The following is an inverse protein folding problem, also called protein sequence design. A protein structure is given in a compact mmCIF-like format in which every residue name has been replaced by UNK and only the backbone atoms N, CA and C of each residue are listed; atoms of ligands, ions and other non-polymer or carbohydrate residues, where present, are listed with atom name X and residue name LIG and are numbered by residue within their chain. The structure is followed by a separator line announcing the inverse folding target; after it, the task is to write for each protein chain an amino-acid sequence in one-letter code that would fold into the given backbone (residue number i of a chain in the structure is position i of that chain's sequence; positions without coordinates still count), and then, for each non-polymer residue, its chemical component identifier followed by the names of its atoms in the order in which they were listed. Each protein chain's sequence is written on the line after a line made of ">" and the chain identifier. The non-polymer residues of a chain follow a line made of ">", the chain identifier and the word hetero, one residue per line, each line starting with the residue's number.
data_IF_607600042794
#
_entry.id   IF_607600042794
#
_cell.length_a   1.000
_cell.length_b   1.000
_cell.length_c   1.000
_cell.angle_alpha   90.00
_cell.angle_beta   90.00
_cell.angle_gamma   90.00
#
_symmetry.space_group_name_H-M   'P 1'
#
loop_
_entity.id
_entity.type
_entity.pdbx_description
1 polymer ?
#
# COMPACT_ATOMS: atom_id res chain seq x y z
N UNK A 1 -7.65 20.28 -56.63
CA UNK A 1 -8.73 21.03 -56.54
C UNK A 1 -8.47 20.52 -54.47
N UNK A 2 -7.73 22.56 -53.84
CA UNK A 2 -7.20 21.83 -52.83
C UNK A 2 -8.03 22.62 -51.83
N UNK A 3 -8.79 22.51 -50.67
CA UNK A 3 -9.20 23.79 -49.73
C UNK A 3 -8.69 23.59 -48.49
N UNK A 4 -8.03 24.91 -48.21
CA UNK A 4 -7.84 25.34 -47.14
C UNK A 4 -8.67 25.63 -46.14
N UNK A 5 -8.99 25.29 -45.02
CA UNK A 5 -9.66 25.77 -43.68
C UNK A 5 -8.58 26.91 -42.93
N UNK A 6 -9.51 28.01 -42.66
CA UNK A 6 -9.09 29.23 -41.91
C UNK A 6 -8.86 29.25 -40.77
N UNK A 7 -8.10 30.04 -39.70
CA UNK A 7 -8.25 30.06 -38.40
C UNK A 7 -9.16 31.30 -38.29
N UNK A 8 -9.44 31.56 -36.80
CA UNK A 8 -10.43 32.31 -35.82
C UNK A 8 -9.08 33.34 -35.25
N UNK A 9 -9.82 34.80 -35.79
CA UNK A 9 -9.18 36.26 -35.00
C UNK A 9 -9.30 36.54 -33.21
N UNK A 10 -8.59 36.83 -33.03
CA UNK A 10 -9.17 37.72 -31.55
C UNK A 10 -9.49 39.09 -32.27
N UNK A 11 -10.51 39.35 -30.70
CA UNK A 11 -11.44 40.19 -30.54
C UNK A 11 -11.14 40.94 -29.19
N UNK A 12 -10.62 42.10 -29.06
CA UNK A 12 -10.17 43.00 -28.15
C UNK A 12 -11.29 43.46 -27.04
N UNK A 13 -11.02 44.01 -25.99
CA UNK A 13 -11.27 44.09 -24.81
C UNK A 13 -11.51 46.07 -25.24
N UNK A 14 -12.74 46.63 -24.40
CA UNK A 14 -13.26 48.01 -24.41
C UNK A 14 -13.84 47.83 -22.48
N UNK A 15 -13.38 49.23 -22.33
CA UNK A 15 -13.70 49.18 -20.91
C UNK A 15 -14.98 50.38 -20.34
N UNK A 16 -15.59 50.32 -18.85
CA UNK A 16 -16.78 50.63 -18.68
C UNK A 16 -16.14 51.49 -17.39
N UNK A 17 -15.68 52.84 -17.35
CA UNK A 17 -15.46 53.41 -15.93
C UNK A 17 -17.04 53.70 -14.47
N UNK A 18 -16.98 54.07 -13.15
CA UNK A 18 -17.41 53.97 -12.21
C UNK A 18 -18.89 54.81 -12.57
N UNK A 19 -19.89 54.67 -11.76
CA UNK A 19 -20.26 55.12 -10.46
C UNK A 19 -21.64 54.71 -9.99
N UNK A 20 -21.96 54.67 -8.93
CA UNK A 20 -22.85 55.09 -8.27
C UNK A 20 -23.09 54.34 -6.50
N UNK A 21 -23.21 54.94 -5.95
CA UNK A 21 -23.04 54.27 -4.22
C UNK A 21 -24.51 53.84 -3.84
N UNK A 22 -25.01 52.69 -3.05
CA UNK A 22 -25.79 52.44 -2.54
C UNK A 22 -24.92 51.72 -0.80
N UNK A 23 -25.13 52.07 0.58
CA UNK A 23 -24.45 51.38 1.38
C UNK A 23 -24.89 50.17 1.47
N UNK A 24 -24.28 49.32 1.36
CA UNK A 24 -24.44 47.62 2.27
C UNK A 24 -23.91 47.72 3.96
N UNK A 25 -24.72 47.80 4.56
CA UNK A 25 -24.78 47.67 5.93
C UNK A 25 -24.10 46.46 6.52
N UNK A 26 -22.88 46.36 7.39
CA UNK A 26 -22.79 45.25 7.76
C UNK A 26 -23.49 44.10 8.53
N UNK A 27 -24.10 42.67 8.16
CA UNK A 27 -24.72 42.11 8.27
C UNK A 27 -23.18 41.23 9.28
N UNK A 28 -22.85 40.71 10.36
CA UNK A 28 -22.27 40.31 11.50
C UNK A 28 -22.99 39.25 11.77
N UNK A 29 -22.86 38.10 10.68
CA UNK A 29 -23.46 36.45 11.07
C UNK A 29 -22.83 36.12 11.67
N UNK A 30 -22.77 36.03 12.95
CA UNK A 30 -22.51 34.95 14.19
C UNK A 30 -22.89 33.60 13.94
N UNK A 31 -21.91 32.92 12.56
CA UNK A 31 -22.28 31.30 12.77
C UNK A 31 -21.71 30.51 13.67
N UNK A 32 -22.74 30.62 14.72
CA UNK A 32 -22.46 29.18 15.95
C UNK A 32 -21.60 28.19 15.13
N UNK A 33 -20.88 28.21 16.22
CA UNK A 33 -19.79 26.89 16.27
C UNK A 33 -20.84 25.64 15.88
N UNK A 34 -20.83 24.69 14.22
CA UNK A 34 -21.29 23.60 13.80
C UNK A 34 -20.31 22.52 14.30
N UNK A 35 -20.98 21.93 15.32
CA UNK A 35 -20.20 20.57 15.52
C UNK A 35 -18.91 20.13 14.43
N UNK A 36 -17.68 20.55 14.14
CA UNK A 36 -17.06 19.29 13.63
C UNK A 36 -16.87 18.04 14.50
N UNK A 37 -18.05 17.24 14.31
CA UNK A 37 -18.09 15.93 14.49
C UNK A 37 -16.60 15.49 14.37
N UNK A 38 -15.75 14.94 15.72
CA UNK A 38 -14.59 13.88 15.75
C UNK A 38 -14.76 13.29 14.59
N UNK A 39 -13.49 13.13 13.22
CA UNK A 39 -13.61 11.52 13.03
C UNK A 39 -13.47 10.71 14.11
N UNK A 40 -14.00 9.71 13.87
CA UNK A 40 -13.27 8.42 14.08
C UNK A 40 -11.93 8.13 14.18
N UNK A 41 -11.13 7.54 15.00
CA UNK A 41 -9.86 6.99 14.67
C UNK A 41 -9.59 5.81 13.57
N UNK A 42 -8.90 6.03 12.81
CA UNK A 42 -8.65 4.56 11.49
C UNK A 42 -8.70 3.24 12.41
N UNK A 43 -9.22 2.40 12.15
CA UNK A 43 -9.74 1.44 12.18
C UNK A 43 -10.70 0.93 13.60
N UNK A 44 -11.46 2.26 13.90
CA UNK A 44 -12.97 2.27 14.77
C UNK A 44 -14.11 2.51 14.22
N UNK A 45 -14.61 1.93 12.94
CA UNK A 45 -15.72 2.34 12.26
C UNK A 45 -16.50 0.71 12.04
N UNK A 46 -16.94 0.12 12.76
CA UNK A 46 -17.60 -0.85 12.87
C UNK A 46 -18.79 -1.09 12.24
N UNK A 47 -19.02 -2.00 11.20
CA UNK A 47 -20.44 -1.98 10.75
C UNK A 47 -21.13 -2.74 11.28
N UNK A 48 -22.06 -2.55 12.16
CA UNK A 48 -23.16 -3.36 12.83
C UNK A 48 -24.44 -3.67 12.64
N UNK A 49 -25.37 -2.51 11.37
CA UNK A 49 -26.05 -2.65 10.55
C UNK A 49 -26.24 -2.60 9.48
N UNK A 50 -26.45 -3.40 8.20
CA UNK A 50 -26.29 -3.41 7.26
C UNK A 50 -27.24 -2.02 6.57
N UNK A 51 -28.12 -1.49 6.82
CA UNK A 51 -28.75 -0.29 6.78
C UNK A 51 -27.70 0.87 6.86
N UNK A 52 -26.81 0.71 7.41
CA UNK A 52 -25.84 1.66 7.81
C UNK A 52 -25.05 2.08 6.51
N UNK A 53 -24.54 0.77 6.34
CA UNK A 53 -23.56 0.99 4.58
C UNK A 53 -23.30 2.32 4.24
N UNK A 54 -23.82 3.12 3.88
CA UNK A 54 -24.12 4.18 2.75
C UNK A 54 -24.25 5.24 3.79
N UNK A 55 -23.99 5.21 4.65
CA UNK A 55 -24.10 6.47 6.12
C UNK A 55 -22.33 6.82 6.07
N UNK A 56 -21.50 5.86 6.01
CA UNK A 56 -20.15 6.28 5.52
C UNK A 56 -19.31 6.04 4.24
N UNK A 57 -18.34 6.44 4.31
CA UNK A 57 -17.41 6.19 3.05
C UNK A 57 -16.61 4.94 3.08
N UNK A 58 -16.14 4.55 4.10
CA UNK A 58 -15.85 3.44 4.62
C UNK A 58 -15.93 2.90 6.01
N UNK A 59 -15.72 1.34 5.94
CA UNK A 59 -15.55 0.28 7.21
C UNK A 59 -15.09 -0.59 7.99
N UNK A 60 -14.46 -0.53 8.91
CA UNK A 60 -12.98 -1.15 9.26
C UNK A 60 -13.54 -2.57 9.68
N UNK A 61 -13.02 -4.01 9.21
CA UNK A 61 -13.28 -4.99 9.89
C UNK A 61 -14.27 -5.97 9.52
N UNK A 62 -14.56 -5.69 8.33
CA UNK A 62 -15.84 -6.10 7.93
C UNK A 62 -15.22 -7.01 6.56
N UNK A 63 -15.52 -8.50 7.55
CA UNK A 63 -15.18 -9.56 6.76
C UNK A 63 -16.45 -10.09 5.82
N UNK A 64 -16.67 -10.38 4.76
CA UNK A 64 -17.60 -10.70 3.84
C UNK A 64 -18.10 -12.09 4.26
N UNK A 65 -19.34 -12.12 4.45
CA UNK A 65 -19.71 -13.86 4.97
C UNK A 65 -19.48 -14.76 3.38
N UNK A 66 -18.86 -15.73 3.92
CA UNK A 66 -18.31 -16.72 3.03
C UNK A 66 -18.74 -17.49 1.81
N UNK A 67 -20.11 -17.78 2.62
CA UNK A 67 -21.16 -18.52 1.77
C UNK A 67 -21.42 -17.24 0.30
N UNK A 68 -21.86 -16.09 0.66
CA UNK A 68 -22.51 -15.24 -0.14
C UNK A 68 -21.29 -14.70 -1.16
N UNK A 69 -20.17 -14.77 -0.93
CA UNK A 69 -18.80 -14.27 -1.90
C UNK A 69 -18.67 -15.79 -2.91
N UNK A 70 -18.31 -16.81 -2.50
CA UNK A 70 -17.54 -18.00 -2.64
C UNK A 70 -18.06 -18.10 -4.13
N UNK A 71 -19.21 -18.45 -4.54
CA UNK A 71 -19.82 -18.35 -6.03
C UNK A 71 -19.25 -16.70 -6.82
N UNK A 72 -19.23 -16.03 -6.41
CA UNK A 72 -18.91 -15.03 -7.41
C UNK A 72 -17.52 -15.10 -7.31
N UNK A 73 -16.80 -15.28 -6.18
CA UNK A 73 -15.22 -15.74 -6.71
C UNK A 73 -14.71 -16.85 -7.02
N UNK A 74 -15.67 -17.82 -7.35
CA UNK A 74 -15.24 -18.68 -8.29
C UNK A 74 -15.29 -18.37 -9.60
N UNK A 75 -16.32 -17.69 -9.48
CA UNK A 75 -17.16 -17.42 -11.46
C UNK A 75 -16.01 -16.49 -11.38
N UNK A 76 -15.37 -15.42 -10.58
CA UNK A 76 -14.55 -14.13 -11.32
C UNK A 76 -13.17 -15.01 -11.43
N UNK A 77 -12.62 -15.87 -10.73
CA UNK A 77 -11.68 -16.49 -10.70
C UNK A 77 -11.38 -17.55 -12.23
N UNK A 78 -12.61 -18.24 -12.46
CA UNK A 78 -12.38 -19.14 -13.16
C UNK A 78 -12.64 -18.15 -14.48
N UNK A 79 -13.16 -17.24 -15.06
CA UNK A 79 -13.25 -16.44 -16.02
C UNK A 79 -11.96 -15.56 -16.52
N UNK A 80 -11.01 -15.35 -15.08
CA UNK A 80 -9.71 -14.92 -15.28
C UNK A 80 -8.91 -16.12 -15.68
N UNK A 81 -8.89 -17.50 -15.20
CA UNK A 81 -8.35 -18.60 -15.98
C UNK A 81 -8.56 -19.10 -17.50
N UNK A 82 -9.76 -18.71 -17.63
CA UNK A 82 -10.35 -18.94 -19.27
C UNK A 82 -9.93 -18.47 -20.36
N UNK A 83 -9.29 -17.21 -19.63
CA UNK A 83 -8.56 -16.33 -21.04
C UNK A 83 -7.46 -15.51 -20.21
N UNK A 84 -6.02 -16.39 -20.24
CA UNK A 84 -4.89 -15.61 -19.55
C UNK A 84 -4.13 -14.92 -20.51
N UNK A 85 -2.75 -13.75 -20.12
CA UNK A 85 -2.31 -13.07 -20.79
C UNK A 85 -1.80 -14.02 -21.98
N UNK A 86 -1.61 -13.55 -22.91
CA UNK A 86 -1.03 -14.24 -24.41
C UNK A 86 0.49 -14.28 -24.02
N UNK A 87 1.41 -15.56 -24.47
CA UNK A 87 2.78 -15.67 -24.20
C UNK A 87 3.70 -14.46 -24.42
N UNK A 88 3.18 -14.06 -25.81
CA UNK A 88 4.20 -12.84 -26.35
C UNK A 88 4.37 -11.64 -25.24
N UNK A 89 2.89 -11.12 -25.11
CA UNK A 89 2.97 -10.46 -24.14
C UNK A 89 3.44 -10.74 -22.28
N UNK A 90 2.99 -11.83 -22.34
CA UNK A 90 3.48 -12.53 -21.23
C UNK A 90 4.98 -12.10 -20.55
N UNK A 91 5.78 -12.45 -21.60
CA UNK A 91 6.97 -12.36 -21.98
C UNK A 91 7.38 -10.85 -22.05
N UNK A 92 7.24 -9.79 -22.57
CA UNK A 92 7.28 -8.67 -22.88
C UNK A 92 7.10 -8.00 -20.87
N UNK A 93 6.07 -8.17 -20.47
CA UNK A 93 5.10 -8.09 -18.99
C UNK A 93 6.37 -8.18 -17.86
N UNK A 94 7.03 -9.41 -18.28
CA UNK A 94 8.37 -9.92 -17.21
C UNK A 94 9.87 -9.47 -17.40
N UNK A 95 10.08 -9.16 -18.68
CA UNK A 95 11.41 -8.96 -19.43
C UNK A 95 12.11 -7.49 -19.10
N UNK A 96 10.19 -6.68 -18.59
CA UNK A 96 10.68 -4.95 -18.62
C UNK A 96 9.61 -4.51 -17.12
N UNK A 97 9.44 -4.65 -16.41
CA UNK A 97 8.74 -4.52 -15.03
C UNK A 97 8.21 -2.93 -14.56
N UNK A 98 10.00 -2.19 -14.89
CA UNK A 98 9.94 -1.37 -14.56
C UNK A 98 9.14 -0.11 -16.17
N UNK A 99 8.84 -0.32 -16.93
CA UNK A 99 8.53 0.46 -18.21
C UNK A 99 7.06 0.69 -17.93
N UNK A 100 6.07 -0.40 -17.16
CA UNK A 100 4.90 0.71 -16.94
C UNK A 100 4.65 1.60 -15.90
N UNK A 101 5.49 1.42 -14.84
CA UNK A 101 6.03 2.48 -13.83
C UNK A 101 6.35 4.15 -14.19
N UNK A 102 7.81 3.91 -14.70
CA UNK A 102 8.19 4.88 -15.30
C UNK A 102 6.96 5.43 -16.51
N UNK A 103 6.16 5.14 -17.57
CA UNK A 103 5.08 5.39 -18.17
C UNK A 103 4.10 6.18 -16.59
N UNK A 104 3.82 5.31 -15.92
CA UNK A 104 2.68 5.85 -15.10
C UNK A 104 3.36 7.35 -14.15
N UNK A 105 4.91 7.05 -13.90
CA UNK A 105 5.16 8.33 -13.07
C UNK A 105 5.32 9.79 -14.07
N UNK A 106 5.93 9.22 -14.85
CA UNK A 106 5.29 10.36 -16.80
C UNK A 106 4.46 10.95 -16.64
N UNK A 107 3.07 10.11 -16.28
CA UNK A 107 1.55 10.38 -16.91
C UNK A 107 1.22 11.43 -15.45
N UNK A 108 1.45 10.84 -14.54
CA UNK A 108 0.53 11.26 -13.16
C UNK A 108 1.64 12.21 -12.14
N UNK A 109 2.89 12.34 -12.14
CA UNK A 109 3.73 12.77 -11.15
C UNK A 109 3.11 12.03 -9.82
N UNK A 110 3.38 12.99 -8.77
CA UNK A 110 2.94 13.13 -7.29
C UNK A 110 1.16 13.15 -6.87
N UNK A 111 0.21 13.11 -8.27
CA UNK A 111 -0.93 13.88 -7.94
C UNK A 111 -1.82 12.70 -8.07
N UNK A 112 -1.62 11.19 -8.21
CA UNK A 112 -2.64 9.75 -8.30
C UNK A 112 -2.43 9.30 -6.79
N UNK A 113 -1.15 9.33 -6.27
CA UNK A 113 -1.23 8.58 -4.99
C UNK A 113 -1.60 9.58 -3.72
N UNK A 114 -2.43 9.20 -2.55
CA UNK A 114 -2.18 10.40 -1.45
C UNK A 114 -1.24 10.01 -0.75
N UNK A 115 -1.25 10.63 0.34
CA UNK A 115 -0.38 10.97 1.61
C UNK A 115 -0.63 9.97 2.40
N UNK A 116 0.21 8.81 3.30
CA UNK A 116 -0.27 7.62 4.24
C UNK A 116 -0.52 7.95 5.48
N UNK A 117 -1.06 9.18 5.47
CA UNK A 117 -1.33 9.92 6.44
C UNK A 117 -1.86 9.25 7.98
N UNK A 118 -2.11 7.27 7.82
CA UNK A 118 -2.60 6.44 8.85
C UNK A 118 -1.38 5.44 9.19
N UNK A 119 -0.19 6.00 8.39
CA UNK A 119 1.28 5.44 8.81
C UNK A 119 1.46 5.53 10.44
N UNK A 120 0.96 6.90 11.24
CA UNK A 120 1.02 6.72 12.62
C UNK A 120 0.36 6.20 13.65
N UNK A 121 -0.46 5.29 12.86
CA UNK A 121 -1.64 4.90 13.58
C UNK A 121 -1.19 3.06 13.82
N UNK A 122 -1.16 2.66 12.25
CA UNK A 122 -0.48 1.04 12.09
C UNK A 122 0.92 0.76 12.28
N UNK A 123 1.75 2.14 12.46
CA UNK A 123 3.41 1.71 12.41
C UNK A 123 3.83 2.48 13.70
N UNK A 124 3.48 2.60 14.58
CA UNK A 124 3.96 3.72 15.79
C UNK A 124 5.54 3.65 15.51
N UNK A 125 6.15 2.70 15.29
CA UNK A 125 7.57 2.54 15.45
C UNK A 125 8.46 3.75 14.28
N UNK A 126 7.82 3.90 13.07
CA UNK A 126 7.84 4.91 12.56
C UNK A 126 7.91 6.28 13.00
N UNK A 127 6.99 7.01 14.16
CA UNK A 127 6.17 7.57 14.94
C UNK A 127 7.53 8.19 16.06
N UNK A 128 8.33 6.73 16.43
CA UNK A 128 9.63 6.89 17.31
C UNK A 128 10.66 7.15 16.98
N UNK A 129 10.80 7.08 15.12
CA UNK A 129 11.61 7.58 14.91
C UNK A 129 12.22 8.87 14.81
N UNK A 130 10.85 9.67 14.69
CA UNK A 130 10.61 10.78 13.99
C UNK A 130 10.93 11.88 15.44
N UNK A 131 10.79 11.26 16.63
CA UNK A 131 10.96 12.10 17.73
C UNK A 131 12.25 12.72 18.20
N UNK A 132 12.42 14.06 19.05
CA UNK A 132 13.09 14.77 19.23
C UNK A 132 14.04 13.92 20.51
N UNK A 133 15.42 13.51 20.21
CA UNK A 133 16.75 12.39 21.24
C UNK A 133 16.09 11.28 20.63
N UNK A 134 15.40 10.39 20.02
CA UNK A 134 15.05 8.97 19.16
C UNK A 134 16.84 8.83 19.16
N UNK A 135 17.76 9.65 18.42
CA UNK A 135 19.01 9.16 18.38
C UNK A 135 19.44 8.76 16.70
N UNK A 136 20.70 8.63 16.52
CA UNK A 136 20.66 8.06 14.84
C UNK A 136 20.07 6.81 14.54
N UNK A 137 18.99 6.98 13.34
CA UNK A 137 18.12 5.71 13.35
C UNK A 137 18.01 5.97 11.67
N UNK A 138 18.08 5.03 10.81
CA UNK A 138 18.24 4.92 9.51
C UNK A 138 17.08 4.38 9.13
N UNK A 139 15.74 5.07 8.43
CA UNK A 139 14.42 4.16 7.83
C UNK A 139 14.75 4.11 5.88
N UNK A 140 14.64 3.13 5.34
CA UNK A 140 14.31 2.44 4.10
C UNK A 140 12.80 2.47 3.62
N UNK A 141 12.84 3.55 2.69
CA UNK A 141 11.55 2.65 2.04
C UNK A 141 11.99 2.45 0.85
N UNK A 142 11.44 0.79 0.59
CA UNK A 142 11.95 0.39 -1.05
C UNK A 142 10.59 0.27 -1.50
N UNK A 143 10.54 0.52 -2.72
CA UNK A 143 9.21 0.99 -3.54
C UNK A 143 8.74 2.80 -2.98
N UNK A 144 9.57 3.57 -3.54
CA UNK A 144 9.18 4.61 -2.55
C UNK A 144 8.26 5.54 -3.71
N UNK A 145 8.21 5.22 -4.94
CA UNK A 145 7.07 6.16 -5.48
C UNK A 145 7.37 7.82 -5.87
N UNK A 146 6.57 8.20 -5.54
CA UNK A 146 6.53 9.51 -5.15
C UNK A 146 7.06 10.09 -3.98
N UNK A 147 7.13 9.69 -2.84
CA UNK A 147 7.15 9.66 -1.53
C UNK A 147 6.06 9.78 -0.56
N UNK A 148 5.02 9.44 -1.26
CA UNK A 148 3.98 9.65 -0.48
C UNK A 148 3.47 9.23 1.51
N UNK A 149 5.05 8.23 1.40
CA UNK A 149 4.89 7.92 2.85
C UNK A 149 5.82 8.19 3.74
N UNK A 150 6.78 8.73 3.06
CA UNK A 150 8.11 9.16 3.54
C UNK A 150 8.04 10.91 4.00
N UNK A 151 7.65 11.18 3.29
CA UNK A 151 7.26 12.53 3.10
C UNK A 151 6.45 13.50 4.16
N UNK A 152 4.91 12.89 4.58
CA UNK A 152 4.14 13.01 6.11
C UNK A 152 5.20 12.75 7.23
N UNK A 153 5.85 11.93 6.89
CA UNK A 153 7.05 11.35 8.37
C UNK A 153 8.12 12.39 8.51
N UNK A 154 8.56 12.73 7.01
CA UNK A 154 9.50 14.06 7.38
C UNK A 154 8.90 15.62 8.06
N UNK A 155 7.97 15.75 7.28
CA UNK A 155 6.71 17.35 7.85
C UNK A 155 6.67 17.30 9.30
N UNK A 156 6.45 16.14 9.79
CA UNK A 156 6.35 15.88 11.62
C UNK A 156 7.97 15.75 11.99
N UNK A 157 9.21 15.77 11.18
CA UNK A 157 10.07 15.43 11.97
C UNK A 157 10.90 16.09 13.27
N UNK A 158 10.67 15.84 14.11
CA UNK A 158 12.32 16.09 15.57
C UNK A 158 13.51 15.90 15.84
N UNK A 159 13.35 14.49 14.79
CA UNK A 159 14.96 14.20 14.98
C UNK A 159 15.84 14.74 14.02
N UNK A 160 17.11 14.94 14.49
CA UNK A 160 18.31 15.70 13.84
C UNK A 160 18.91 14.54 13.50
N UNK A 161 18.73 13.09 13.71
CA UNK A 161 19.59 12.07 13.28
C UNK A 161 18.72 11.18 12.44
N UNK A 162 18.07 11.13 12.39
CA UNK A 162 16.84 11.14 11.32
C UNK A 162 17.48 10.18 9.55
N UNK A 163 18.04 9.49 9.24
CA UNK A 163 18.54 9.21 8.05
C UNK A 163 17.16 8.43 6.82
N UNK A 164 16.88 8.93 6.20
CA UNK A 164 15.53 8.73 5.39
C UNK A 164 16.36 8.29 4.06
N UNK A 165 16.19 6.80 3.35
CA UNK A 165 16.69 6.40 2.40
C UNK A 165 15.31 6.04 1.73
N UNK A 166 15.19 6.14 0.29
CA UNK A 166 14.46 5.63 -1.11
C UNK A 166 14.95 5.37 -1.69
N UNK A 167 14.16 4.08 -2.32
CA UNK A 167 14.95 3.76 -3.22
C UNK A 167 13.59 3.16 -3.99
N UNK A 168 13.28 3.41 -5.38
CA UNK A 168 12.32 2.82 -6.44
C UNK A 168 13.25 2.35 -7.56
N UNK A 169 12.72 1.08 -8.34
CA UNK A 169 12.99 0.72 -9.66
C UNK A 169 12.65 1.92 -10.92
N UNK A 170 11.82 2.79 -10.67
CA UNK A 170 11.64 3.72 -11.75
C UNK A 170 12.38 4.86 -11.45
N UNK A 171 13.17 5.28 -12.15
CA UNK A 171 14.06 6.62 -12.56
C UNK A 171 13.37 7.85 -11.91
N UNK A 172 11.59 7.37 -13.35
CA UNK A 172 10.89 8.23 -13.00
C UNK A 172 10.09 9.02 -11.62
N UNK A 173 10.01 7.61 -10.57
CA UNK A 173 9.50 8.04 -9.66
C UNK A 173 10.78 8.69 -8.46
N UNK A 174 11.78 8.36 -8.38
CA UNK A 174 13.20 8.80 -7.79
C UNK A 174 12.84 10.23 -8.27
N UNK A 175 12.84 10.39 -9.54
CA UNK A 175 12.92 12.45 -9.66
C UNK A 175 11.91 12.85 -9.48
N UNK A 176 10.19 12.52 -9.44
CA UNK A 176 9.47 13.24 -8.49
C UNK A 176 10.09 13.27 -7.00
N UNK A 177 10.56 12.81 -5.94
CA UNK A 177 10.78 12.84 -5.28
C UNK A 177 12.23 13.36 -4.60
N UNK A 178 13.30 13.69 -5.48
CA UNK A 178 14.13 14.68 -5.58
C UNK A 178 13.39 16.30 -6.10
N UNK A 179 12.58 16.06 -6.71
CA UNK A 179 12.09 17.41 -6.88
C UNK A 179 11.63 18.06 -5.97
N UNK A 180 10.62 16.89 -4.28
CA UNK A 180 10.08 17.67 -3.92
C UNK A 180 10.91 18.41 -2.75
N UNK A 181 10.03 19.39 -1.81
CA UNK A 181 10.79 20.86 -1.35
C UNK A 181 11.63 20.12 -0.07
N UNK A 182 11.02 19.17 0.54
CA UNK A 182 11.84 18.31 1.83
C UNK A 182 12.40 17.39 1.51
N UNK A 183 12.56 16.93 0.26
CA UNK A 183 14.06 16.32 -0.17
C UNK A 183 15.07 17.30 -0.09
N UNK A 184 14.94 18.40 -0.68
CA UNK A 184 15.99 19.30 -0.65
C UNK A 184 16.16 20.04 0.23
N UNK A 185 15.45 20.24 1.50
CA UNK A 185 15.66 21.58 2.74
C UNK A 185 14.96 20.45 3.57
N UNK A 186 14.96 19.18 4.06
CA UNK A 186 14.04 18.35 5.38
C UNK A 186 14.45 19.18 6.47
N UNK A 187 13.43 19.61 7.18
CA UNK A 187 13.45 20.64 8.36
C UNK A 187 14.61 19.99 9.50
N UNK A 188 14.42 18.43 9.39
CA UNK A 188 15.42 17.69 10.30
C UNK A 188 16.11 16.26 9.61
N UNK A 189 16.48 15.84 9.87
CA UNK A 189 17.63 14.16 9.47
C UNK A 189 18.09 14.91 8.17
N UNK A 190 18.07 13.95 7.01
CA UNK A 190 18.49 13.49 5.98
C UNK A 190 17.51 12.98 5.30
N UNK A 191 17.98 13.13 3.92
CA UNK A 191 16.96 11.95 2.52
C UNK A 191 18.13 11.92 1.55
N UNK A 192 18.22 10.45 1.42
CA UNK A 192 18.71 10.51 0.27
C UNK A 192 17.67 9.46 -0.58
N UNK A 193 17.51 9.59 -1.81
CA UNK A 193 17.05 8.47 -3.40
C UNK A 193 17.38 8.38 -4.07
N UNK A 194 17.41 6.91 -4.71
CA UNK A 194 18.17 7.07 -6.02
C UNK A 194 17.58 5.52 -6.32
N UNK A 195 17.82 5.31 -7.81
CA UNK A 195 16.71 3.97 -8.39
C UNK A 195 17.68 3.33 -8.12
N UNK A 196 17.08 2.04 -7.48
CA UNK A 196 17.23 0.43 -6.82
C UNK A 196 16.46 -0.28 -7.27
N UNK A 197 16.91 -1.41 -7.59
CA UNK A 197 15.97 -2.84 -8.10
C UNK A 197 15.73 -3.25 -7.18
N UNK A 198 15.27 -3.67 -6.07
CA UNK A 198 14.71 -4.50 -5.07
C UNK A 198 14.99 -5.92 -5.14
N UNK A 199 14.47 -6.17 -6.44
CA UNK A 199 14.95 -7.53 -7.17
C UNK A 199 16.20 -8.49 -7.68
N UNK A 200 17.08 -7.94 -7.48
CA UNK A 200 18.33 -7.64 -8.01
C UNK A 200 19.64 -8.11 -6.88
N UNK A 201 20.42 -8.60 -7.75
CA UNK A 201 21.66 -9.00 -6.43
C UNK A 201 22.19 -8.28 -6.04
N UNK A 202 22.63 -7.41 -5.77
CA UNK A 202 23.16 -5.53 -5.46
C UNK A 202 22.30 -5.07 -4.79
N UNK A 203 23.52 -4.00 -4.16
CA UNK A 203 22.97 -2.82 -2.83
C UNK A 203 22.47 -2.19 -3.43
N UNK A 204 22.17 -1.04 -2.94
CA UNK A 204 22.28 0.57 -3.19
C UNK A 204 23.75 1.02 -3.05
N UNK A 205 24.38 2.06 -3.78
CA UNK A 205 25.45 2.70 -3.58
C UNK A 205 25.61 3.17 -2.98
N UNK A 206 26.63 2.88 -1.47
CA UNK A 206 27.08 3.30 -0.64
C UNK A 206 26.60 2.71 0.39
N UNK A 207 25.33 2.04 0.41
CA UNK A 207 24.90 1.64 1.46
C UNK A 207 25.64 0.73 2.02
N UNK A 208 25.37 0.59 3.53
CA UNK A 208 26.41 -0.63 4.51
C UNK A 208 25.45 -1.42 4.52
N UNK A 209 25.80 -2.48 4.61
CA UNK A 209 24.59 -4.02 4.96
C UNK A 209 25.09 -3.83 6.33
N UNK A 210 23.67 -4.24 6.62
CA UNK A 210 23.86 -4.14 8.04
C UNK A 210 23.68 -2.92 8.74
N UNK A 211 22.78 -1.59 8.11
CA UNK A 211 22.93 -0.65 8.72
C UNK A 211 21.57 0.16 8.72
N UNK A 212 20.50 -0.54 8.03
CA UNK A 212 19.39 0.20 8.49
C UNK A 212 18.62 -0.44 9.46
N UNK A 213 17.77 0.39 10.24
CA UNK A 213 17.16 0.08 11.49
C UNK A 213 15.30 -0.47 11.21
N UNK A 214 15.29 0.24 10.01
CA UNK A 214 13.82 -0.20 9.66
C UNK A 214 13.37 -0.03 8.35
N UNK A 215 12.89 -1.03 7.21
CA UNK A 215 12.57 -1.28 6.15
C UNK A 215 11.06 -1.03 6.22
N UNK A 216 10.45 0.67 5.17
CA UNK A 216 9.33 -0.18 4.89
C UNK A 216 9.07 -0.64 3.44
N UNK A 217 7.78 -1.74 3.64
CA UNK A 217 7.73 -2.52 2.47
C UNK A 217 5.87 -2.28 1.75
N UNK A 218 5.96 -1.16 1.40
CA UNK A 218 4.66 -0.44 1.04
C UNK A 218 3.89 -0.68 0.26
N UNK A 219 3.04 -1.67 -0.42
CA UNK A 219 2.61 -1.88 -1.91
C UNK A 219 3.77 -1.72 -2.73
N UNK A 220 4.67 -2.82 -2.45
CA UNK A 220 5.89 -3.07 -3.08
C UNK A 220 6.08 -4.64 -3.86
N UNK A 221 5.77 -5.54 -3.11
CA UNK A 221 6.29 -6.99 -3.35
C UNK A 221 5.32 -7.63 -4.38
N UNK A 222 4.27 -7.48 -4.32
CA UNK A 222 2.88 -7.23 -5.26
C UNK A 222 3.34 -7.10 -6.53
N UNK A 223 4.42 -6.25 -6.98
CA UNK A 223 4.33 -5.69 -8.51
C UNK A 223 5.84 -6.53 -8.75
N UNK A 224 6.23 -7.61 -7.89
CA UNK A 224 7.62 -8.19 -8.18
C UNK A 224 6.83 -9.82 -8.89
N UNK A 225 7.82 -10.42 -9.78
CA UNK A 225 7.26 -11.96 -9.90
C UNK A 225 7.61 -12.49 -9.01
N UNK A 226 7.20 -13.62 -8.73
CA UNK A 226 7.24 -14.51 -7.72
C UNK A 226 8.71 -14.91 -7.40
N UNK A 227 9.34 -15.25 -8.85
CA UNK A 227 10.97 -16.10 -8.80
C UNK A 227 11.73 -14.54 -8.08
N UNK A 228 11.11 -13.33 -7.93
CA UNK A 228 12.08 -12.54 -7.67
C UNK A 228 11.86 -12.01 -6.31
N UNK A 229 10.91 -12.92 -5.22
CA UNK A 229 10.95 -12.64 -3.89
C UNK A 229 11.85 -13.07 -2.86
N UNK A 230 12.70 -14.07 -3.20
CA UNK A 230 13.94 -14.79 -2.54
C UNK A 230 14.88 -14.38 -2.75
N UNK A 231 15.23 -13.14 -3.71
CA UNK A 231 16.33 -12.27 -3.49
C UNK A 231 16.07 -10.82 -2.92
N UNK A 232 14.73 -10.41 -3.49
CA UNK A 232 14.06 -9.62 -2.37
C UNK A 232 13.79 -9.37 -0.93
N UNK A 233 13.83 -10.60 -0.57
CA UNK A 233 13.86 -10.83 1.11
C UNK A 233 15.44 -11.24 1.09
N UNK A 234 16.58 -11.87 0.50
CA UNK A 234 17.82 -12.02 0.63
C UNK A 234 18.26 -9.97 1.11
N UNK A 235 18.13 -9.70 0.27
CA UNK A 235 18.40 -8.03 0.22
C UNK A 235 18.09 -7.37 1.34
N UNK A 236 17.21 -7.32 1.87
CA UNK A 236 15.76 -6.61 2.92
C UNK A 236 16.87 -7.30 4.03
N UNK A 237 16.85 -8.46 4.30
CA UNK A 237 17.68 -9.09 5.18
C UNK A 237 19.51 -8.44 5.34
N UNK A 238 20.09 -8.37 3.97
CA UNK A 238 20.93 -7.87 4.20
C UNK A 238 21.38 -6.28 4.23
N UNK A 239 20.22 -5.74 4.39
CA UNK A 239 20.33 -4.34 4.74
C UNK A 239 20.16 -3.89 5.96
N UNK A 240 19.24 -4.93 7.06
CA UNK A 240 18.71 -4.84 7.83
C UNK A 240 19.86 -5.01 9.46
N UNK A 241 19.88 -4.26 10.27
CA UNK A 241 20.43 -4.65 10.90
C UNK A 241 20.10 -5.78 12.04
N UNK A 242 20.56 -6.52 12.66
CA UNK A 242 20.53 -7.57 14.10
C UNK A 242 18.95 -6.97 14.68
N UNK A 243 17.91 -7.49 14.81
CA UNK A 243 16.86 -6.71 15.21
C UNK A 243 15.94 -5.50 14.32
N UNK A 244 16.38 -5.68 13.33
CA UNK A 244 15.95 -3.84 12.60
C UNK A 244 14.89 -4.66 12.08
N UNK A 245 13.62 -4.06 11.83
CA UNK A 245 12.34 -4.27 11.64
C UNK A 245 11.73 -4.06 10.13
N UNK A 246 11.20 -5.16 9.13
CA UNK A 246 10.36 -4.92 8.28
C UNK A 246 8.79 -4.62 8.51
N UNK A 247 8.78 -3.19 8.08
CA UNK A 247 7.37 -3.09 7.81
C UNK A 247 6.44 -2.66 6.32
N UNK A 248 5.03 -4.04 6.64
CA UNK A 248 5.16 -4.77 5.66
C UNK A 248 3.04 -4.00 5.10
N UNK A 249 3.17 -3.99 4.20
CA UNK A 249 1.57 -3.78 3.64
C UNK A 249 1.57 -4.32 2.50
N UNK A 250 0.77 -4.85 1.96
CA UNK A 250 0.47 -5.26 0.49
C UNK A 250 -1.33 -5.99 0.31
N UNK A 251 -1.54 -6.46 -1.20
CA UNK A 251 -2.68 -6.53 -1.52
C UNK A 251 -2.91 -8.34 -1.30
N UNK A 252 -4.16 -8.25 -0.31
CA UNK A 252 -4.48 -9.47 0.10
C UNK A 252 -5.26 -10.79 -1.18
N UNK A 253 -5.61 -11.37 -1.09
CA UNK A 253 -6.44 -12.35 -1.87
C UNK A 253 -7.68 -12.02 -1.68
N UNK A 254 -8.35 -12.19 -2.87
CA UNK A 254 -9.74 -11.95 -2.74
C UNK A 254 -10.30 -10.25 -2.53
N UNK A 255 -9.33 -9.59 -2.43
CA UNK A 255 -9.67 -8.20 -3.21
C UNK A 255 -10.53 -7.84 -4.22
N UNK A 256 -11.54 -6.55 -4.07
CA UNK A 256 -12.29 -6.80 -5.25
C UNK A 256 -11.71 -6.34 -6.25
N UNK A 257 -10.75 -5.48 -6.20
CA UNK A 257 -9.91 -4.82 -7.91
C UNK A 257 -9.01 -6.58 -8.06
N UNK A 258 -8.69 -7.71 -7.04
CA UNK A 258 -8.64 -8.80 -8.33
C UNK A 258 -9.52 -9.68 -8.50
N UNK A 259 -11.02 -9.41 -8.34
CA UNK A 259 -12.63 -10.29 -8.65
C UNK A 259 -12.37 -9.61 -9.94
N UNK A 260 -12.44 -8.17 -9.88
CA UNK A 260 -12.76 -6.99 -10.62
C UNK A 260 -11.73 -7.20 -12.35
N UNK A 261 -10.49 -7.77 -11.88
CA UNK A 261 -9.84 -7.80 -13.52
C UNK A 261 -10.24 -8.43 -14.78
N UNK A 262 -10.01 -8.03 -15.57
CA UNK A 262 -11.10 -8.04 -17.11
C UNK A 262 -10.60 -9.80 -17.41
N UNK A 263 -10.36 -10.53 -18.38
CA UNK A 263 -10.01 -11.59 -19.01
C UNK A 263 -8.73 -10.86 -19.82
N UNK A 264 -7.84 -10.97 -20.14
CA UNK A 264 -6.56 -11.14 -20.63
C UNK A 264 -5.14 -10.29 -20.21
N UNK A 265 -5.19 -10.98 -18.27
CA UNK A 265 -4.98 -10.21 -17.15
C UNK A 265 -4.14 -10.65 -16.46
N UNK A 266 -4.62 -12.01 -16.06
CA UNK A 266 -3.79 -13.21 -15.73
C UNK A 266 -2.77 -13.33 -16.10
N UNK A 267 -1.29 -13.15 -15.66
CA UNK A 267 0.19 -13.55 -16.09
C UNK A 267 0.57 -14.88 -15.81
N UNK A 268 0.21 -15.25 -13.77
CA UNK A 268 0.57 -16.52 -13.34
C UNK A 268 -0.96 -16.92 -12.75
N UNK A 269 -0.51 -17.91 -11.53
CA UNK A 269 -1.66 -17.95 -10.44
C UNK A 269 -1.35 -16.98 -9.49
N UNK A 270 -2.50 -16.01 -9.44
CA UNK A 270 -2.76 -15.20 -8.58
C UNK A 270 -1.50 -13.39 -9.13
N UNK A 271 -1.40 -13.95 -10.18
CA UNK A 271 -0.53 -12.71 -10.27
C UNK A 271 -1.16 -11.87 -11.72
N UNK A 272 -1.05 -10.95 -11.92
CA UNK A 272 -2.08 -10.17 -13.13
C UNK A 272 -0.76 -8.92 -13.06
N UNK A 273 -1.47 -8.62 -14.74
CA UNK A 273 -1.02 -7.28 -15.06
C UNK A 273 -2.23 -6.11 -14.92
N UNK A 274 -2.39 -4.60 -14.37
CA UNK A 274 -3.49 -3.57 -14.90
C UNK A 274 -3.85 -3.32 -15.93
N UNK A 275 -4.62 -2.66 -16.49
CA UNK A 275 -4.93 -1.95 -17.46
C UNK A 275 -3.94 -1.27 -17.98
N UNK A 276 -2.95 -0.31 -16.82
CA UNK A 276 -1.36 0.39 -17.47
C UNK A 276 -0.31 -0.98 -17.37
N UNK A 277 -0.88 -1.84 -17.13
CA UNK A 277 -0.01 -3.10 -17.55
C UNK A 277 1.12 -3.09 -16.71
N UNK A 278 1.12 -2.06 -15.47
CA UNK A 278 1.50 -2.68 -13.87
C UNK A 278 1.55 -4.08 -13.81
N UNK A 279 2.12 -4.68 -12.62
CA UNK A 279 2.52 -5.77 -12.26
C UNK A 279 1.20 -5.86 -10.70
N UNK A 280 0.44 -6.88 -10.67
CA UNK A 280 -0.23 -7.14 -9.27
C UNK A 280 -0.19 -8.21 -9.05
N UNK A 281 0.30 -9.04 -7.88
CA UNK A 281 -0.24 -10.33 -7.41
C UNK A 281 -0.89 -9.98 -6.41
N UNK A 282 -1.95 -10.95 -5.54
CA UNK A 282 -2.64 -11.23 -4.38
C UNK A 282 -2.03 -12.03 -3.35
N UNK A 283 -1.84 -11.96 -2.59
CA UNK A 283 -1.01 -12.74 -1.17
C UNK A 283 -2.41 -13.52 -0.57
N UNK A 284 -1.53 -14.92 -0.05
CA UNK A 284 -2.50 -15.38 1.14
C UNK A 284 -1.56 -14.92 2.31
N UNK A 285 -2.17 -14.89 3.53
CA UNK A 285 -1.52 -14.90 4.71
C UNK A 285 -0.42 -15.65 4.69
N UNK A 286 -0.36 -17.02 4.80
CA UNK A 286 0.58 -18.08 4.67
C UNK A 286 1.62 -17.55 3.41
N UNK A 287 1.38 -17.50 2.53
CA UNK A 287 2.74 -17.08 1.70
C UNK A 287 3.84 -16.03 2.22
N UNK A 288 3.24 -14.93 3.13
CA UNK A 288 4.09 -14.01 3.90
C UNK A 288 4.65 -14.39 4.92
N UNK A 289 3.93 -15.20 5.80
CA UNK A 289 4.63 -16.36 6.29
C UNK A 289 5.72 -16.91 6.23
N UNK A 290 5.84 -18.03 5.10
CA UNK A 290 6.51 -18.66 4.87
C UNK A 290 7.97 -17.75 4.03
N UNK A 291 7.28 -16.72 3.20
CA UNK A 291 8.39 -15.83 2.62
C UNK A 291 9.28 -15.53 3.62
N UNK A 292 8.66 -14.73 4.92
CA UNK A 292 9.66 -13.91 5.78
C UNK A 292 10.45 -15.26 7.18
N UNK A 293 9.42 -16.05 7.50
CA UNK A 293 9.84 -16.96 8.34
C UNK A 293 10.38 -18.49 8.14
N UNK A 294 9.75 -18.70 6.76
CA UNK A 294 10.44 -20.23 6.67
C UNK A 294 9.25 -21.01 6.87
N UNK A 295 7.97 -20.76 8.02
CA UNK A 295 7.36 -21.11 8.60
C UNK A 295 5.68 -20.77 7.97
N UNK A 296 4.56 -21.66 7.77
CA UNK A 296 3.12 -21.46 7.42
C UNK A 296 3.08 -20.76 9.36
N UNK A 297 1.90 -19.40 9.23
CA UNK A 297 1.00 -19.40 10.26
C UNK A 297 0.80 -20.66 11.15
N UNK A 298 0.74 -20.22 12.53
CA UNK A 298 0.08 -21.55 13.43
C UNK A 298 -1.29 -21.30 13.08
N UNK A 299 -2.08 -22.42 13.80
CA UNK A 299 -3.51 -22.09 14.22
C UNK A 299 -4.11 -20.21 15.40
N UNK A 300 -3.40 -20.67 16.58
CA UNK A 300 -3.42 -20.03 17.28
C UNK A 300 -3.09 -18.18 16.62
N UNK A 301 -2.22 -18.26 15.80
CA UNK A 301 -1.54 -16.59 15.50
C UNK A 301 -2.79 -16.65 13.97
N UNK A 302 -3.37 -17.13 13.68
CA UNK A 302 -4.86 -16.84 12.12
C UNK A 302 -5.48 -16.62 13.39
N UNK A 303 -6.06 -17.30 14.70
CA UNK A 303 -7.38 -16.93 15.56
C UNK A 303 -7.23 -15.03 15.77
N UNK A 304 -6.25 -15.14 16.13
CA UNK A 304 -5.91 -13.41 16.65
C UNK A 304 -5.95 -12.83 15.43
N UNK A 305 -5.60 -13.28 14.18
CA UNK A 305 -5.69 -12.20 13.22
C UNK A 305 -6.57 -11.99 12.81
N UNK A 306 -7.91 -12.98 12.69
CA UNK A 306 -9.17 -13.12 11.87
C UNK A 306 -9.95 -12.14 13.24
N UNK A 307 -9.58 -12.22 14.25
CA UNK A 307 -10.80 -11.77 15.01
C UNK A 307 -11.27 -10.10 14.62
N UNK A 308 -12.42 -9.70 14.85
CA UNK A 308 -12.48 -8.16 14.66
C UNK A 308 -12.08 -7.34 16.29
N UNK A 309 -11.18 -6.13 16.05
CA UNK A 309 -10.69 -6.53 17.29
C UNK A 309 -11.53 -5.88 18.45
N UNK A 310 -11.69 -6.75 19.70
CA UNK A 310 -11.80 -6.67 20.45
C UNK A 310 -11.08 -5.66 21.48
N UNK A 311 -11.71 -4.92 22.00
CA UNK A 311 -11.07 -3.96 23.18
C UNK A 311 -10.63 -4.96 24.45
N UNK A 312 -9.49 -4.60 25.11
CA UNK A 312 -9.08 -4.68 26.31
C UNK A 312 -7.88 -6.26 26.58
N UNK A 313 -7.11 -6.24 27.06
CA UNK A 313 -7.01 -6.60 28.03
C UNK A 313 -6.95 -8.76 28.14
N UNK A 314 -5.65 -8.68 28.44
CA UNK A 314 -5.35 -10.37 29.04
C UNK A 314 -6.13 -10.64 29.91
N UNK A 315 -6.80 -11.92 29.78
CA UNK A 315 -7.04 -13.18 30.58
C UNK A 315 -8.32 -13.33 30.27
N UNK A 316 -8.13 -14.67 29.95
CA UNK A 316 -8.14 -16.10 30.56
C UNK A 316 -8.88 -17.09 30.22
N UNK A 317 -8.67 -18.38 30.77
CA UNK A 317 -8.45 -19.67 30.23
C UNK A 317 -10.31 -20.42 29.60
N UNK A 318 -10.08 -21.18 28.60
CA UNK A 318 -10.92 -22.16 28.81
C UNK A 318 -11.44 -22.70 27.22
N UNK A 319 -10.68 -24.06 27.17
CA UNK A 319 -11.32 -25.52 26.81
C UNK A 319 -11.83 -25.11 25.13
N UNK A 320 -11.71 -26.32 24.56
CA UNK A 320 -11.68 -26.34 22.98
C UNK A 320 -13.55 -26.66 22.80
N UNK A 321 -14.00 -26.06 21.43
CA UNK A 321 -15.25 -26.40 21.10
C UNK A 321 -15.03 -26.72 19.50
N UNK A 322 -15.70 -27.96 19.19
CA UNK A 322 -15.20 -28.37 17.91
C UNK A 322 -14.81 -27.73 16.57
N UNK A 323 -14.02 -28.29 15.42
CA UNK A 323 -13.69 -27.52 13.92
C UNK A 323 -14.92 -27.98 13.46
N UNK A 324 -15.29 -27.17 12.68
CA UNK A 324 -16.12 -27.24 11.15
C UNK A 324 -14.84 -26.43 10.51
N UNK A 325 -13.82 -27.84 9.76
CA UNK A 325 -12.92 -26.99 8.95
C UNK A 325 -13.91 -25.91 7.46
N UNK A 326 -13.23 -24.76 7.57
CA UNK A 326 -13.24 -24.54 6.22
C UNK A 326 -12.05 -24.66 5.12
N UNK A 327 -12.85 -24.97 3.77
CA UNK A 327 -11.77 -25.42 2.83
C UNK A 327 -10.57 -24.55 2.51
N UNK A 328 -9.26 -25.02 2.46
CA UNK A 328 -8.17 -24.54 2.24
C UNK A 328 -8.23 -24.80 0.71
N UNK A 329 -8.74 -24.09 -0.28
CA UNK A 329 -8.27 -23.68 -1.70
C UNK A 329 -7.23 -22.80 -2.00
N UNK A 330 -5.87 -22.98 -2.31
CA UNK A 330 -4.99 -22.63 -2.69
C UNK A 330 -3.52 -23.27 -2.62
N UNK A 331 -3.15 -24.43 -2.86
CA UNK A 331 -1.48 -25.06 -2.93
C UNK A 331 -0.72 -23.28 -2.82
N UNK A 332 -0.06 -23.31 -1.97
CA UNK A 332 0.69 -22.40 -1.78
C UNK A 332 1.69 -22.13 -3.00
N UNK A 333 2.27 -20.96 -3.72
CA UNK A 333 3.10 -20.61 -4.93
C UNK A 333 4.32 -21.08 -4.78
N UNK A 334 4.42 -22.27 -6.00
CA UNK A 334 5.67 -23.31 -6.19
C UNK A 334 7.21 -22.61 -5.61
N UNK A 335 7.13 -21.19 -6.29
CA UNK A 335 8.35 -20.28 -6.50
C UNK A 335 8.69 -19.70 -4.55
N UNK A 336 8.07 -20.26 -3.74
CA UNK A 336 7.96 -19.90 -2.54
C UNK A 336 9.42 -20.58 -2.02
N UNK A 337 10.27 -19.52 -1.12
CA UNK A 337 11.61 -20.18 -1.24
C UNK A 337 11.88 -21.19 -0.12
N UNK A 338 12.54 -22.34 -0.91
CA UNK A 338 12.55 -23.56 -0.20
C UNK A 338 14.65 -23.71 0.15
N UNK A 339 15.08 -22.97 0.12
CA UNK A 339 16.62 -22.63 0.14
C UNK A 339 17.14 -21.80 0.65
N UNK A 340 16.70 -20.83 1.11
CA UNK A 340 17.27 -19.41 1.95
C UNK A 340 17.18 -20.16 3.69
N UNK A 341 18.15 -20.01 4.29
CA UNK A 341 18.38 -20.52 5.87
C UNK A 341 17.61 -19.92 6.63
N UNK A 342 16.27 -19.84 6.20
CA UNK A 342 14.75 -19.70 7.84
C UNK A 342 15.62 -20.66 8.81
N UNK A 343 14.98 -19.64 10.23
CA UNK A 343 14.23 -18.63 9.90
C UNK A 343 15.35 -17.30 9.60
N UNK A 344 14.48 -16.50 8.78
CA UNK A 344 15.60 -15.07 8.36
C UNK A 344 15.07 -13.84 9.43
N UNK A 345 14.14 -14.05 9.81
CA UNK A 345 12.97 -13.40 10.51
C UNK A 345 12.12 -13.49 11.41
N UNK A 346 11.47 -12.98 12.59
CA UNK A 346 10.57 -13.43 13.58
C UNK A 346 9.51 -12.69 13.13
N UNK A 347 7.91 -13.07 13.56
CA UNK A 347 6.63 -12.39 12.81
C UNK A 347 6.45 -11.78 14.60
N UNK A 348 6.09 -10.02 14.61
CA UNK A 348 5.76 -9.49 15.65
C UNK A 348 4.21 -9.30 15.49
N UNK A 349 3.79 -9.24 14.28
CA UNK A 349 2.53 -8.84 13.83
C UNK A 349 2.25 -9.26 12.36
N UNK A 350 1.69 -10.23 12.23
CA UNK A 350 1.10 -10.33 10.66
C UNK A 350 -0.30 -10.68 10.22
N UNK A 351 -1.28 -10.24 9.95
CA UNK A 351 -2.63 -9.86 9.84
C UNK A 351 -3.23 -9.60 8.54
N UNK A 352 -4.42 -9.79 8.20
CA UNK A 352 -5.38 -9.42 7.16
C UNK A 352 -6.79 -8.12 7.36
N UNK A 353 -6.33 -6.78 7.02
CA UNK A 353 -7.12 -5.88 6.84
C UNK A 353 -8.39 -6.00 6.30
N UNK A 354 -9.35 -6.17 6.32
CA UNK A 354 -10.31 -6.34 5.57
C UNK A 354 -11.42 -4.85 6.10
N UNK A 355 -11.48 -3.99 4.66
CA UNK A 355 -12.08 -2.81 4.39
C UNK A 355 -13.25 -2.83 3.37
N UNK A 356 -13.97 -2.27 4.43
CA UNK A 356 -15.38 -2.45 2.78
C UNK A 356 -15.30 -0.46 3.35
N UNK A 357 -14.66 -0.34 1.73
CA UNK A 357 -15.12 1.08 1.29
C UNK A 357 -16.45 1.07 0.31
N UNK A 358 -17.27 2.42 0.20
CA UNK A 358 -18.65 2.19 -0.60
C UNK A 358 -18.42 3.64 -1.63
N UNK A 359 -18.47 3.62 -2.57
CA UNK A 359 -19.35 3.88 -3.64
C UNK A 359 -20.73 5.04 -3.03
N UNK A 360 -21.05 5.90 -2.65
CA UNK A 360 -22.21 6.60 -2.37
C UNK A 360 -23.42 6.70 -2.81
N UNK A 361 -22.64 7.52 -4.34
CA UNK A 361 -23.48 7.96 -5.55
C UNK A 361 -23.64 6.87 -6.39
N UNK A 362 -22.91 5.45 -6.66
CA UNK A 362 -23.44 4.52 -7.39
C UNK A 362 -24.29 3.29 -6.19
N UNK A 363 -24.13 3.43 -5.28
CA UNK A 363 -24.41 2.42 -4.08
C UNK A 363 -23.74 0.88 -4.08
N UNK A 364 -22.78 1.24 -4.75
CA UNK A 364 -21.53 -0.03 -4.87
C UNK A 364 -20.72 -0.16 -3.63
N UNK A 365 -21.03 -1.30 -3.22
CA UNK A 365 -19.87 -1.86 -2.14
C UNK A 365 -18.18 -2.47 -2.70
N UNK A 366 -17.06 -2.09 -1.59
CA UNK A 366 -15.72 -2.27 -2.37
C UNK A 366 -15.26 -3.10 -1.34
N UNK A 367 -15.11 -4.50 -1.23
CA UNK A 367 -14.71 -5.65 -0.02
C UNK A 367 -13.09 -4.98 -0.56
N UNK A 368 -12.12 -4.06 0.64
CA UNK A 368 -10.67 -4.48 0.43
C UNK A 368 -10.23 -5.63 0.63
N UNK A 369 -8.76 -6.04 0.47
CA UNK A 369 -8.03 -6.90 1.23
C UNK A 369 -6.93 -6.48 1.43
N UNK A 370 -6.22 -6.29 2.37
CA UNK A 370 -5.00 -5.93 2.24
C UNK A 370 -4.52 -7.06 3.53
N UNK A 371 -2.54 -7.23 3.59
CA UNK A 371 -2.25 -8.19 4.39
C UNK A 371 -1.36 -6.96 4.93
N UNK A 372 -1.07 -7.12 6.47
CA UNK A 372 -0.44 -6.15 7.04
C UNK A 372 0.75 -6.88 7.50
N UNK A 373 2.15 -6.74 8.02
CA UNK A 373 2.99 -6.80 8.53
C UNK A 373 3.93 -6.48 9.30
N UNK A 374 4.64 -7.08 10.70
CA UNK A 374 5.85 -6.55 11.13
C UNK A 374 6.69 -7.67 11.48
N UNK A 375 8.02 -7.80 11.21
CA UNK A 375 8.91 -8.94 10.83
C UNK A 375 10.46 -8.36 11.48
N UNK A 376 10.65 -9.09 12.39
CA UNK A 376 12.38 -8.46 12.98
C UNK A 376 13.04 -9.45 12.65
N UNK A 377 14.36 -9.02 12.03
CA UNK A 377 15.60 -9.49 11.69
C UNK A 377 15.76 -10.76 12.33
N UNK A 378 16.54 -11.59 12.68
CA UNK A 378 17.23 -12.19 13.73
C UNK A 378 18.88 -12.51 13.56
#
# INVERSE_FOLDING_TARGET
>A
MSFTLLKPRRLIRIPRSNTLSHSRTFYHSSSTCLNKQVRPPIGSRYLRDEADVFTRNAWDNVVPDPESQAEVIAASLARQRAAPVLDAAKAWCNENPHKPWDIFYKKNRDNFFKDRNWLHEEFPELVSTTRAGAGPVTVAEVGCGAGNSMFPLLAENENAELRMLAYDYSCRAVEIVREHPLYRSPRRGTVHAEPWDLSKPTMPQGLVPGSVDIVMMLFVVHALHPSEWRQTIANVHAMLKPGGKILFRDYGRYDVMQLRLKEGRLLDENFYIRGDKTRVYFFELDELSLLFTGSKMSEAERRITTSPGNETGFNSMNKPTTETATPVVGGLHPSLPHDLPHPLFTTEELGVNHRLTVNRKTQEKLHRVWLQGKFVKL
#
